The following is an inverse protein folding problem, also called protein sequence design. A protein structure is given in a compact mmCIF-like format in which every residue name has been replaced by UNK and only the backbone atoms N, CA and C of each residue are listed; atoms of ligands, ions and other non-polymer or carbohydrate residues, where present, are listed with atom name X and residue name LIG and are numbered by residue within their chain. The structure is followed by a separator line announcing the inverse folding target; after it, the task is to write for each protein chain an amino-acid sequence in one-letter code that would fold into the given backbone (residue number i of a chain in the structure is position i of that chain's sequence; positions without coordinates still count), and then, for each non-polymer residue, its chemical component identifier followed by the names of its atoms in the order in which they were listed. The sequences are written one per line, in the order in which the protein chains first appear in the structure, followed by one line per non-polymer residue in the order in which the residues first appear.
data_IF_386592374805
#
_entry.id   IF_386592374805
#
_cell.length_a   1.000
_cell.length_b   1.000
_cell.length_c   1.000
_cell.angle_alpha   90.00
_cell.angle_beta   90.00
_cell.angle_gamma   90.00
#
_symmetry.space_group_name_H-M   'P 1'
#
loop_
_entity.id
_entity.type
_entity.pdbx_description
1 polymer ?
#
# COMPACT_ATOMS: atom_id res chain seq x y z
N UNK A 1 9.11 -0.42 13.29
CA UNK A 1 9.73 -1.17 14.22
C UNK A 1 11.30 -1.57 13.78
N UNK A 2 12.11 -1.78 15.02
CA UNK A 2 13.44 -2.26 14.85
C UNK A 2 14.13 -3.27 13.53
N UNK A 3 14.90 -3.13 13.45
CA UNK A 3 15.44 -3.45 12.09
C UNK A 3 15.73 -5.27 12.51
N UNK A 4 15.95 -5.49 13.56
CA UNK A 4 16.20 -6.61 14.16
C UNK A 4 15.02 -7.53 14.49
N UNK A 5 13.87 -6.74 14.15
CA UNK A 5 12.38 -7.76 14.52
C UNK A 5 12.70 -8.48 12.69
N UNK A 6 12.60 -7.46 11.59
CA UNK A 6 12.67 -8.15 10.05
C UNK A 6 13.65 -9.39 10.10
N UNK A 7 14.41 -8.61 10.65
CA UNK A 7 15.45 -10.06 10.34
C UNK A 7 15.63 -11.16 11.23
N UNK A 8 14.74 -11.14 12.71
CA UNK A 8 14.33 -11.90 13.28
C UNK A 8 12.98 -13.02 12.61
N UNK A 9 12.19 -12.35 11.93
CA UNK A 9 11.36 -12.91 10.91
C UNK A 9 11.58 -13.67 10.23
N UNK A 10 12.62 -13.22 9.17
CA UNK A 10 12.99 -13.52 8.22
C UNK A 10 13.90 -15.09 8.42
N UNK A 11 15.13 -15.02 9.20
CA UNK A 11 15.93 -16.04 9.52
C UNK A 11 14.65 -17.07 10.57
N UNK A 12 14.30 -16.62 11.58
CA UNK A 12 13.41 -17.77 11.94
C UNK A 12 12.08 -17.63 11.86
N UNK A 13 11.05 -16.71 11.47
CA UNK A 13 9.84 -16.59 11.89
C UNK A 13 9.49 -17.70 10.41
N UNK A 14 9.74 -17.28 9.50
CA UNK A 14 9.20 -17.92 8.20
C UNK A 14 9.65 -19.66 8.17
N UNK A 15 10.50 -19.72 9.01
CA UNK A 15 10.83 -21.21 9.17
C UNK A 15 10.41 -22.05 9.98
N UNK A 16 9.59 -21.42 10.96
CA UNK A 16 8.72 -21.41 12.22
C UNK A 16 7.16 -21.62 11.82
N UNK A 17 6.94 -20.82 10.61
CA UNK A 17 5.73 -20.86 9.86
C UNK A 17 5.48 -21.60 8.95
N UNK A 18 6.31 -22.33 8.54
CA UNK A 18 6.35 -23.18 7.38
C UNK A 18 6.43 -22.33 6.36
N UNK A 19 6.31 -20.96 5.82
CA UNK A 19 6.46 -19.63 4.58
C UNK A 19 7.70 -20.39 3.28
N UNK A 20 7.14 -20.51 2.46
CA UNK A 20 8.16 -20.35 1.31
C UNK A 20 8.60 -18.99 0.58
N UNK A 21 9.41 -18.64 0.21
CA UNK A 21 9.94 -17.09 -0.67
C UNK A 21 8.82 -16.84 -1.69
N UNK A 22 8.21 -16.21 -1.80
CA UNK A 22 6.81 -15.49 -2.78
C UNK A 22 7.44 -14.25 -3.86
N UNK A 23 7.96 -13.10 -3.02
CA UNK A 23 8.42 -12.25 -4.29
C UNK A 23 9.56 -11.43 -3.25
N UNK A 24 10.27 -10.47 -3.66
CA UNK A 24 10.67 -9.58 -3.21
C UNK A 24 10.11 -8.41 -4.67
N UNK A 25 9.59 -7.02 -3.90
CA UNK A 25 9.74 -5.73 -4.82
C UNK A 25 9.51 -4.58 -4.93
N UNK A 26 10.31 -3.99 -5.02
CA UNK A 26 10.11 -2.61 -5.36
C UNK A 26 8.89 -1.96 -5.58
N UNK A 27 8.65 -0.64 -5.27
CA UNK A 27 7.48 -0.61 -5.37
C UNK A 27 7.35 1.56 -4.68
N UNK A 28 7.22 2.48 -6.24
CA UNK A 28 6.76 3.64 -5.51
C UNK A 28 5.54 3.64 -5.65
N UNK A 29 4.93 4.46 -4.42
CA UNK A 29 3.12 4.84 -4.14
C UNK A 29 2.76 6.16 -4.19
N UNK A 30 1.95 6.64 -5.53
CA UNK A 30 1.48 7.69 -4.99
C UNK A 30 0.49 7.97 -4.38
N UNK A 31 0.16 9.13 -3.63
CA UNK A 31 -1.25 9.35 -3.17
C UNK A 31 -1.69 10.64 -3.81
N UNK A 32 -3.14 10.44 -4.30
CA UNK A 32 -3.43 11.32 -5.23
C UNK A 32 -4.84 12.04 -5.03
N UNK A 33 -4.79 13.07 -4.32
CA UNK A 33 -6.05 14.11 -4.14
C UNK A 33 -6.69 14.14 -5.25
N UNK A 34 -7.90 14.57 -5.44
CA UNK A 34 -9.01 14.57 -6.32
C UNK A 34 -9.77 15.41 -5.81
N UNK A 35 -10.06 16.96 -5.96
CA UNK A 35 -10.98 17.70 -4.82
C UNK A 35 -12.19 17.46 -4.92
N UNK A 36 -12.40 17.00 -6.16
CA UNK A 36 -13.91 16.67 -7.11
C UNK A 36 -14.29 15.64 -6.17
N UNK A 37 -13.81 14.79 -5.52
CA UNK A 37 -14.01 13.23 -4.97
C UNK A 37 -14.26 14.02 -3.43
N UNK A 38 -15.35 13.55 -2.58
CA UNK A 38 -15.45 14.08 -1.68
C UNK A 38 -14.64 13.23 -0.32
N UNK A 39 -14.64 11.84 -0.41
CA UNK A 39 -13.43 10.95 0.12
C UNK A 39 -12.40 9.84 -0.04
N UNK A 40 -12.56 9.00 -1.14
CA UNK A 40 -11.16 8.11 -1.43
C UNK A 40 -10.48 9.30 -2.34
N UNK A 41 -9.44 8.94 -1.56
CA UNK A 41 -8.16 9.26 -2.10
C UNK A 41 -7.66 8.07 -3.56
N UNK A 42 -6.61 8.53 -4.21
CA UNK A 42 -6.16 7.64 -5.40
C UNK A 42 -4.67 7.19 -4.64
N UNK A 43 -4.90 6.03 -4.59
CA UNK A 43 -3.05 5.15 -4.39
C UNK A 43 -2.77 4.54 -6.08
N UNK A 44 -1.49 5.05 -6.89
CA UNK A 44 -1.09 4.66 -7.51
C UNK A 44 -0.05 3.93 -7.32
N UNK A 45 0.59 3.08 -7.37
CA UNK A 45 1.30 2.24 -7.10
C UNK A 45 1.93 1.48 -8.40
N UNK A 46 3.03 2.46 -8.61
CA UNK A 46 4.20 2.17 -9.50
C UNK A 46 5.20 1.04 -9.23
N UNK A 47 6.33 0.78 -10.33
CA UNK A 47 7.39 0.18 -10.54
C UNK A 47 8.40 1.14 -11.73
N UNK A 48 9.51 0.78 -11.01
CA UNK A 48 10.95 1.18 -12.24
C UNK A 48 10.87 0.79 -13.23
N UNK A 49 11.00 1.29 -14.49
CA UNK A 49 11.08 0.40 -15.85
C UNK A 49 12.85 0.02 -15.78
N UNK A 50 12.83 -0.57 -17.15
CA UNK A 50 14.64 -0.59 -17.48
C UNK A 50 14.96 0.98 -17.74
N UNK A 51 14.28 1.80 -18.56
CA UNK A 51 14.39 2.70 -19.36
C UNK A 51 14.99 3.89 -17.67
N UNK A 52 14.24 3.43 -16.50
CA UNK A 52 14.87 4.46 -15.34
C UNK A 52 12.97 4.79 -14.77
N UNK A 53 12.27 5.40 -15.76
CA UNK A 53 10.67 5.72 -15.88
C UNK A 53 9.99 5.39 -14.78
N UNK A 54 8.95 5.74 -14.60
CA UNK A 54 7.76 5.23 -13.41
C UNK A 54 6.42 4.08 -14.42
N UNK A 55 6.28 3.47 -14.26
CA UNK A 55 5.09 2.61 -14.78
C UNK A 55 3.85 2.35 -13.94
N UNK A 56 2.52 2.54 -14.26
CA UNK A 56 1.41 2.41 -13.22
C UNK A 56 1.48 0.65 -12.95
N UNK A 57 1.54 0.05 -12.07
CA UNK A 57 1.08 -0.89 -12.24
C UNK A 57 -0.25 -1.33 -11.52
N UNK A 58 -0.60 -0.09 -11.05
CA UNK A 58 -2.01 -0.64 -9.95
C UNK A 58 -2.61 0.14 -10.11
N UNK A 59 -3.54 1.10 -9.79
CA UNK A 59 -4.60 1.81 -9.38
C UNK A 59 -5.62 1.26 -8.12
N UNK A 60 -5.36 1.87 -6.82
CA UNK A 60 -6.65 1.59 -5.77
C UNK A 60 -7.28 2.90 -5.15
N UNK A 61 -8.27 2.77 -4.47
CA UNK A 61 -9.03 3.67 -3.33
C UNK A 61 -8.31 3.38 -2.49
N UNK A 62 -8.33 4.73 -1.90
CA UNK A 62 -8.49 3.78 0.27
C UNK A 62 -9.01 2.96 0.84
N UNK A 63 -8.56 2.17 0.86
CA UNK A 63 -8.96 0.97 1.85
C UNK A 63 -9.89 1.44 2.77
N UNK A 64 -11.31 0.80 2.93
CA UNK A 64 -12.50 1.01 3.91
C UNK A 64 -12.32 -0.01 4.88
N UNK A 65 -12.13 0.65 6.06
CA UNK A 65 -11.66 -0.39 7.00
C UNK A 65 -12.59 -0.81 8.08
N UNK A 66 -13.26 -1.50 8.21
CA UNK A 66 -14.34 -1.97 8.86
C UNK A 66 -14.27 -2.68 10.30
N UNK A 67 -13.04 -3.14 10.09
CA UNK A 67 -12.70 -3.48 11.60
C UNK A 67 -11.04 -3.28 12.28
N UNK A 68 -10.84 -2.45 13.21
CA UNK A 68 -9.66 -2.24 13.76
C UNK A 68 -9.63 -2.65 14.84
N UNK A 69 -8.71 -3.57 15.04
CA UNK A 69 -8.49 -4.03 16.45
C UNK A 69 -6.98 -3.89 16.94
N UNK A 70 -6.58 -3.02 18.19
CA UNK A 70 -5.60 -2.88 18.98
C UNK A 70 -5.48 -4.18 19.72
N UNK A 71 -3.86 -4.26 19.56
CA UNK A 71 -4.36 -5.45 21.02
C UNK A 71 -2.34 -5.31 21.59
N UNK A 72 -2.42 -4.81 22.61
CA UNK A 72 -1.06 -4.43 22.87
C UNK A 72 -0.35 -5.86 23.68
N UNK A 73 0.82 -6.24 23.30
CA UNK A 73 1.33 -6.84 23.98
C UNK A 73 2.29 -6.77 25.14
N UNK A 74 2.18 -6.09 25.87
CA UNK A 74 2.78 -5.33 27.51
C UNK A 74 3.70 -6.09 27.64
N UNK A 75 4.18 -7.66 27.26
CA UNK A 75 5.48 -8.38 27.55
C UNK A 75 6.58 -8.61 26.76
N UNK A 76 6.30 -7.98 25.60
CA UNK A 76 6.94 -8.18 24.26
C UNK A 76 7.94 -6.56 23.55
N UNK A 77 6.80 -5.29 24.10
CA UNK A 77 7.63 -3.88 23.63
C UNK A 77 6.68 -4.29 22.39
N UNK A 78 5.61 -4.68 22.30
CA UNK A 78 5.33 -4.98 20.84
C UNK A 78 3.74 -5.06 20.48
N UNK A 79 3.37 -4.08 19.66
CA UNK A 79 1.44 -4.25 19.67
C UNK A 79 1.14 -4.86 18.52
N UNK A 80 0.52 -5.62 18.33
CA UNK A 80 -0.67 -6.23 17.16
C UNK A 80 -2.02 -4.96 16.59
N UNK A 81 -1.84 -5.30 15.37
CA UNK A 81 -2.90 -4.27 14.65
C UNK A 81 -3.60 -5.75 13.82
N UNK A 82 -4.97 -6.07 14.14
CA UNK A 82 -5.81 -6.70 13.53
C UNK A 82 -6.64 -5.70 12.67
N UNK A 83 -6.78 -6.00 11.17
CA UNK A 83 -7.64 -5.14 10.41
C UNK A 83 -8.66 -5.96 9.79
N UNK A 84 -9.92 -6.16 9.63
CA UNK A 84 -10.35 -6.63 8.22
C UNK A 84 -11.13 -5.47 7.08
N UNK A 85 -9.95 -5.30 5.81
CA UNK A 85 -10.32 -3.90 5.36
C UNK A 85 -11.05 -4.58 4.17
N UNK A 86 -12.03 -3.57 3.31
CA UNK A 86 -11.89 -3.70 1.65
C UNK A 86 -11.36 -2.77 1.51
N UNK A 87 -10.76 -3.36 0.04
CA UNK A 87 -9.49 -2.44 -0.96
C UNK A 87 -10.62 -2.61 -2.77
N UNK A 88 -10.89 -1.17 -2.85
CA UNK A 88 -11.71 -1.30 -4.52
C UNK A 88 -10.61 -0.83 -5.16
N UNK A 89 -10.50 -2.02 -6.31
CA UNK A 89 -9.54 -1.66 -7.39
C UNK A 89 -10.31 -1.15 -8.53
N UNK A 90 -9.69 -0.12 -8.82
CA UNK A 90 -10.53 0.83 -10.00
C UNK A 90 -9.87 -0.09 -11.21
N UNK A 91 -11.42 -0.48 -11.69
CA UNK A 91 -11.09 -1.23 -13.06
C UNK A 91 -11.84 -0.51 -14.12
N UNK A 92 -12.22 0.92 -14.11
CA UNK A 92 -13.26 1.67 -14.77
C UNK A 92 -12.79 2.98 -14.21
N UNK A 93 -11.72 3.35 -14.43
CA UNK A 93 -11.66 4.76 -13.91
C UNK A 93 -12.20 5.69 -15.06
N UNK A 94 -12.36 6.96 -14.86
CA UNK A 94 -12.96 8.09 -15.60
C UNK A 94 -11.37 8.49 -16.51
N UNK A 95 -12.17 8.36 -17.94
CA UNK A 95 -10.31 9.08 -18.42
C UNK A 95 -10.09 9.86 -18.26
N UNK A 96 -10.54 10.69 -17.49
CA UNK A 96 -9.64 12.81 -17.43
C UNK A 96 -8.99 11.84 -15.97
N UNK A 97 -9.22 11.06 -15.13
CA UNK A 97 -8.65 10.52 -13.66
C UNK A 97 -7.57 9.76 -13.81
N UNK A 98 -7.93 9.44 -15.10
CA UNK A 98 -6.49 8.27 -15.46
C UNK A 98 -5.89 8.88 -16.33
N UNK A 99 -6.02 9.74 -17.08
CA UNK A 99 -4.95 10.74 -17.92
C UNK A 99 -4.10 11.80 -16.88
N UNK A 100 -4.70 12.47 -15.94
CA UNK A 100 -4.41 13.66 -14.69
C UNK A 100 -3.22 12.62 -14.09
N UNK A 101 -3.45 10.75 -13.51
CA UNK A 101 -2.70 10.48 -12.60
C UNK A 101 -1.28 9.46 -13.60
N UNK A 102 -1.66 9.56 -14.90
CA UNK A 102 -0.57 8.90 -15.98
C UNK A 102 0.73 10.53 -16.59
N UNK A 103 -0.02 11.89 -15.54
CA UNK A 103 0.55 12.84 -16.36
C UNK A 103 1.36 13.02 -14.89
N UNK A 104 0.68 12.90 -13.78
CA UNK A 104 1.74 13.14 -12.66
C UNK A 104 2.81 12.19 -12.08
N UNK A 105 2.45 10.87 -12.53
CA UNK A 105 3.00 9.84 -12.56
C UNK A 105 4.60 10.53 -14.04
N UNK A 106 4.29 10.15 -14.97
CA UNK A 106 5.33 10.78 -15.47
C UNK A 106 6.39 12.06 -15.87
N UNK A 107 5.48 13.26 -14.56
CA UNK A 107 6.30 13.82 -14.39
C UNK A 107 7.26 13.95 -12.79
N UNK A 108 7.16 12.36 -12.30
CA UNK A 108 7.61 12.54 -11.29
C UNK A 108 9.23 11.95 -11.49
N UNK A 109 10.36 12.48 -10.59
CA UNK A 109 11.73 12.14 -11.03
C UNK A 109 12.10 11.39 -10.24
N UNK A 110 13.05 10.34 -9.84
CA UNK A 110 13.07 9.49 -8.86
C UNK A 110 14.33 9.98 -8.18
N UNK A 111 14.49 10.62 -7.03
CA UNK A 111 15.38 10.85 -6.54
C UNK A 111 15.59 10.08 -5.01
N UNK A 112 16.87 9.43 -4.89
CA UNK A 112 17.23 8.89 -3.31
C UNK A 112 17.16 9.75 -2.18
N UNK A 113 17.59 10.61 -2.28
CA UNK A 113 18.16 11.99 -1.17
C UNK A 113 16.68 12.40 -0.89
N UNK A 114 15.37 12.35 -1.32
CA UNK A 114 14.19 12.59 -1.17
C UNK A 114 13.43 11.93 -0.02
N UNK A 115 12.84 12.19 0.94
CA UNK A 115 11.53 11.11 1.26
C UNK A 115 10.65 10.49 0.48
N UNK A 116 10.62 9.97 0.60
CA UNK A 116 9.72 8.58 -0.17
C UNK A 116 10.15 8.32 -1.42
N UNK A 117 11.11 9.10 -2.04
CA UNK A 117 12.02 9.02 -3.17
C UNK A 117 11.76 9.30 -4.32
N UNK A 118 10.75 10.08 -4.78
CA UNK A 118 10.31 11.09 -5.53
C UNK A 118 10.07 12.49 -5.35
N UNK A 119 10.40 13.41 -6.24
CA UNK A 119 10.00 14.68 -6.49
C UNK A 119 9.27 15.10 -7.81
N UNK A 120 8.68 15.87 -7.41
CA UNK A 120 8.76 16.98 -8.72
C UNK A 120 8.99 18.42 -9.15
N UNK A 121 9.19 18.53 -10.59
CA UNK A 121 9.61 19.82 -10.67
C UNK A 121 8.82 21.13 -10.62
N UNK A 122 9.08 22.47 -9.79
CA UNK A 122 7.96 23.27 -9.71
C UNK A 122 6.68 23.41 -10.22
N UNK A 123 5.69 23.30 -9.64
CA UNK A 123 3.87 23.27 -10.20
C UNK A 123 3.77 22.07 -11.09
N UNK A 124 4.48 21.15 -11.00
CA UNK A 124 4.24 19.43 -11.50
C UNK A 124 3.80 18.56 -11.03
N UNK A 125 3.68 18.71 -9.43
CA UNK A 125 3.05 17.96 -8.57
C UNK A 125 1.22 18.23 -8.49
N UNK A 126 0.80 19.08 -9.70
CA UNK A 126 -0.91 19.13 -9.45
C UNK A 126 -1.31 19.43 -11.00
N UNK A 127 -2.27 18.76 -11.08
CA UNK A 127 -2.88 18.73 -12.95
C UNK A 127 -4.07 19.95 -12.21
N UNK A 128 -3.92 21.00 -12.84
CA UNK A 128 -5.15 22.36 -13.04
C UNK A 128 -5.48 22.87 -11.28
N UNK A 129 -6.30 23.15 -10.61
CA UNK A 129 -7.21 22.82 -9.40
C UNK A 129 -7.38 21.66 -8.85
N UNK A 130 -7.83 20.70 -9.27
CA UNK A 130 -8.25 19.21 -9.25
C UNK A 130 -7.50 18.58 -9.14
N UNK A 131 -6.36 18.20 -9.27
CA UNK A 131 -5.56 16.90 -8.81
C UNK A 131 -3.97 17.41 -8.22
N UNK A 132 -3.71 16.82 -7.16
CA UNK A 132 -2.08 17.15 -6.88
C UNK A 132 -2.11 15.60 -6.31
N UNK A 133 -0.74 15.69 -6.05
CA UNK A 133 0.27 14.77 -4.86
C UNK A 133 -0.31 15.12 -3.13
N UNK A 134 -0.77 14.42 -2.83
CA UNK A 134 -0.92 14.37 -0.99
C UNK A 134 0.20 13.70 -0.77
N UNK A 135 1.30 12.76 -1.24
CA UNK A 135 2.00 11.96 -0.87
C UNK A 135 2.80 11.41 -1.58
N UNK A 136 3.84 10.55 -0.86
CA UNK A 136 4.42 9.61 -1.63
C UNK A 136 5.28 8.10 -1.00
N UNK A 137 5.99 7.44 -1.18
CA UNK A 137 5.97 6.51 -0.92
C UNK A 137 6.66 5.21 -1.45
N UNK A 138 8.51 5.28 -1.08
CA UNK A 138 8.76 4.44 -1.33
C UNK A 138 9.41 3.12 -0.55
N UNK A 139 8.66 1.94 -1.23
CA UNK A 139 8.90 0.67 -0.36
C UNK A 139 9.84 -0.55 -1.13
N UNK A 140 10.13 -1.06 -0.25
CA UNK A 140 10.82 -2.50 -0.66
C UNK A 140 10.65 -3.76 -0.11
N UNK A 141 9.81 -4.81 -0.32
CA UNK A 141 9.05 -6.06 0.15
C UNK A 141 9.50 -7.08 -0.02
N UNK A 142 9.95 -7.88 1.02
CA UNK A 142 10.25 -9.70 0.38
C UNK A 142 9.02 -10.18 1.07
N UNK A 143 8.65 -10.95 0.52
CA UNK A 143 7.43 -11.74 1.13
C UNK A 143 7.83 -13.48 1.03
N UNK A 144 6.97 -14.15 1.70
CA UNK A 144 6.91 -15.86 2.03
C UNK A 144 5.30 -15.77 2.23
N UNK A 145 5.39 -17.04 2.08
CA UNK A 145 4.10 -17.59 2.15
C UNK A 145 3.41 -18.92 2.17
N UNK A 146 2.50 -19.50 2.11
CA UNK A 146 1.83 -21.02 2.24
C UNK A 146 0.61 -21.11 2.01
N UNK A 147 -0.28 -22.22 2.01
CA UNK A 147 -1.38 -21.88 1.76
C UNK A 147 -2.64 -21.30 2.50
N UNK A 148 -2.22 -20.75 4.02
CA UNK A 148 -3.19 -20.05 4.85
C UNK A 148 -2.46 -18.63 4.82
N UNK A 149 -1.46 -18.12 4.94
CA UNK A 149 -0.92 -16.74 5.24
C UNK A 149 0.23 -16.47 4.14
N UNK A 150 0.03 -15.17 4.45
CA UNK A 150 1.33 -14.37 3.58
C UNK A 150 1.79 -13.55 4.88
N UNK A 151 3.17 -13.34 5.02
CA UNK A 151 4.19 -12.70 5.63
C UNK A 151 4.24 -11.69 4.35
N UNK A 152 4.58 -10.34 4.96
CA UNK A 152 5.47 -8.99 3.83
C UNK A 152 5.97 -8.57 5.01
N UNK A 153 7.53 -8.83 4.98
CA UNK A 153 8.53 -7.96 5.78
C UNK A 153 8.76 -6.55 4.83
N UNK A 154 8.52 -5.22 5.33
CA UNK A 154 8.76 -4.43 4.09
C UNK A 154 9.43 -2.93 4.99
N UNK A 155 10.62 -2.62 4.48
CA UNK A 155 10.87 -1.30 4.24
C UNK A 155 10.29 -0.43 3.88
N UNK A 156 9.29 0.97 4.41
CA UNK A 156 8.91 1.90 3.76
C UNK A 156 9.59 3.57 4.26
N UNK A 157 9.91 4.43 3.03
CA UNK A 157 10.20 5.66 3.47
C UNK A 157 8.94 6.76 2.52
N UNK A 158 8.64 7.27 3.29
CA UNK A 158 7.26 8.09 3.34
C UNK A 158 7.41 9.32 3.39
N UNK A 159 6.66 10.23 2.68
CA UNK A 159 6.55 10.88 2.47
C UNK A 159 4.73 11.73 2.65
N UNK A 160 4.51 12.65 3.76
CA UNK A 160 2.91 12.99 3.57
C UNK A 160 3.08 14.71 3.16
N UNK A 161 2.56 15.27 2.18
CA UNK A 161 2.58 16.14 1.29
C UNK A 161 1.58 17.26 2.29
N UNK A 162 0.90 16.76 2.67
CA UNK A 162 -0.37 17.63 3.93
C UNK A 162 0.10 18.34 5.01
N UNK A 163 0.68 17.15 5.57
CA UNK A 163 1.57 17.58 7.14
C UNK A 163 2.87 18.13 7.07
N UNK A 164 3.20 18.03 5.18
CA UNK A 164 4.83 18.22 5.04
C UNK A 164 5.71 16.99 6.41
N UNK A 165 5.34 16.20 6.58
CA UNK A 165 6.11 15.14 7.38
C UNK A 165 6.84 13.49 6.91
N UNK A 166 8.07 13.65 6.82
CA UNK A 166 8.58 12.41 6.50
C UNK A 166 8.59 11.38 7.50
N UNK A 167 8.52 10.47 7.33
CA UNK A 167 8.87 8.72 8.47
C UNK A 167 9.87 7.97 7.80
N UNK A 168 10.50 7.15 8.14
CA UNK A 168 10.97 5.60 7.22
C UNK A 168 10.23 4.87 8.55
N UNK A 169 10.22 3.66 8.24
CA UNK A 169 9.56 1.92 8.94
C UNK A 169 9.69 1.27 8.50
N UNK A 170 9.94 0.22 9.39
CA UNK A 170 10.09 -1.24 9.03
C UNK A 170 8.80 -1.70 9.79
N UNK A 171 8.16 -2.76 8.55
CA UNK A 171 6.78 -3.42 8.96
C UNK A 171 6.46 -4.45 8.43
N UNK A 172 6.00 -5.64 9.43
CA UNK A 172 5.80 -6.99 9.82
C UNK A 172 4.82 -6.51 9.32
N UNK A 173 4.08 -7.34 8.03
CA UNK A 173 2.58 -7.89 7.80
C UNK A 173 2.20 -9.11 7.54
N UNK A 174 1.01 -9.70 7.61
CA UNK A 174 0.47 -10.61 7.46
C UNK A 174 -1.20 -10.65 6.96
N UNK A 175 -0.97 -11.31 5.65
CA UNK A 175 -2.76 -11.33 5.12
C UNK A 175 -2.49 -13.50 5.64
N UNK A 176 -3.98 -13.28 6.55
CA UNK A 176 -4.41 -14.30 7.01
C UNK A 176 -5.42 -14.68 5.51
N UNK A 177 -4.82 -15.36 4.58
CA UNK A 177 -5.57 -15.91 3.40
C UNK A 177 -6.64 -17.03 3.77
N UNK A 178 -6.29 -17.90 4.29
CA UNK A 178 -7.19 -18.80 4.56
C UNK A 178 -8.56 -18.10 5.61
N UNK A 179 -8.64 -17.35 6.67
CA UNK A 179 -9.49 -16.90 6.66
C UNK A 179 -10.39 -15.42 5.68
N UNK A 180 -9.60 -15.05 5.16
CA UNK A 180 -10.01 -14.48 4.19
C UNK A 180 -11.31 -14.73 2.50
N UNK A 181 -10.26 -16.23 2.58
CA UNK A 181 -11.51 -17.16 1.60
C UNK A 181 -12.86 -17.21 2.24
N UNK A 182 -12.67 -17.73 3.64
CA UNK A 182 -13.78 -17.80 4.74
C UNK A 182 -14.77 -16.75 4.73
N UNK A 183 -14.17 -15.63 4.53
CA UNK A 183 -15.11 -14.51 4.41
C UNK A 183 -15.93 -13.83 2.82
N UNK A 184 -15.21 -14.21 2.10
CA UNK A 184 -15.21 -14.27 0.66
C UNK A 184 -16.30 -15.26 0.20
N UNK A 185 -16.91 -16.33 1.02
CA UNK A 185 -17.21 -17.69 0.74
C UNK A 185 -19.16 -17.34 0.93
N UNK A 186 -19.53 -15.89 1.10
CA UNK A 186 -20.88 -15.86 1.66
C UNK A 186 -21.64 -14.92 -0.14
N UNK A 187 -22.57 -15.06 -0.12
CA UNK A 187 -22.78 -14.52 -2.04
C UNK A 187 -22.31 -12.86 -1.67
N UNK A 188 -22.09 -12.47 -2.19
CA UNK A 188 -21.61 -10.74 -2.44
C UNK A 188 -23.35 -9.94 -2.38
N UNK A 189 -23.40 -10.08 -1.73
CA UNK A 189 -24.41 -8.75 -1.67
C UNK A 189 -23.68 -7.76 -2.62
N UNK A 190 -24.63 -7.78 -3.55
CA UNK A 190 -24.37 -6.41 -4.51
C UNK A 190 -24.99 -4.96 -4.13
N UNK A 191 -23.72 -4.28 -3.67
CA UNK A 191 -23.96 -3.25 -3.17
C UNK A 191 -23.42 -2.33 -4.22
N UNK A 192 -25.09 -2.16 -5.01
CA UNK A 192 -25.40 -1.42 -6.26
C UNK A 192 -24.47 -0.32 -6.57
N UNK A 193 -24.40 -0.27 -7.71
CA UNK A 193 -23.65 0.67 -8.54
C UNK A 193 -22.02 1.43 -7.91
N UNK A 194 -20.80 0.70 -8.73
CA UNK A 194 -19.87 1.68 -9.02
C UNK A 194 -18.98 -0.06 -9.49
N UNK A 195 -18.75 0.22 -10.82
CA UNK A 195 -17.65 -0.61 -11.49
C UNK A 195 -16.25 -1.17 -10.93
N UNK A 196 -15.83 -1.84 -9.70
CA UNK A 196 -15.05 -1.99 -9.81
C UNK A 196 -14.67 -4.02 -8.76
N UNK A 197 -13.28 -4.29 -8.74
CA UNK A 197 -13.33 -5.54 -8.01
C UNK A 197 -13.02 -4.67 -6.57
N UNK A 198 -14.40 -5.34 -6.04
CA UNK A 198 -14.07 -5.44 -4.44
C UNK A 198 -13.28 -6.68 -4.08
N UNK A 199 -12.22 -6.70 -2.80
CA UNK A 199 -11.23 -7.25 -2.18
C UNK A 199 -11.34 -7.51 -0.76
N UNK A 200 -11.85 -8.37 -0.25
CA UNK A 200 -12.13 -8.51 1.63
C UNK A 200 -10.82 -8.65 1.63
N UNK A 201 -9.81 -8.22 2.61
CA UNK A 201 -8.51 -9.14 3.09
C UNK A 201 -8.55 -8.84 4.89
N UNK A 202 -8.11 -9.75 5.54
CA UNK A 202 -7.98 -9.88 6.95
C UNK A 202 -6.84 -9.61 6.39
N UNK A 203 -6.02 -8.71 7.63
CA UNK A 203 -4.91 -8.72 8.23
C UNK A 203 -3.80 -8.37 9.59
N UNK A 204 -3.36 -8.78 9.86
CA UNK A 204 -2.42 -8.46 10.93
C UNK A 204 -1.21 -7.83 10.91
N UNK A 205 -0.79 -6.82 11.26
CA UNK A 205 0.10 -6.14 11.88
C UNK A 205 0.78 -6.07 12.86
N UNK A 206 2.29 -6.03 12.86
CA UNK A 206 3.11 -5.60 14.15
C UNK A 206 3.59 -4.13 13.77
N UNK A 207 3.37 -3.75 14.91
CA UNK A 207 3.04 -2.21 15.69
C UNK A 207 4.06 -1.66 16.47
#
# INVERSE_FOLDING_TARGET
MPSECLDYMEQSGVKRMGLEFDSSKEHYHLKVFDKHRSDPTIWCKCTVQEDGSLSIHKVELNQVRHLVEDISCLFKDLDLRLMLCTIRILKNVDTKVESAIKSLVSSAIIDPNVKGGLRWPLGKDSIGERFSIAGVWHTNYRAFRNETLRLKLRHADRFDHQSSTGEVANEVNFKLIGMSHRLEGHPQLELSSFDGAVNSKLTMQLC
#
